data_IF_500954900001
#
_entry.id   IF_500954900001
#
_cell.length_a   1.000
_cell.length_b   1.000
_cell.length_c   1.000
_cell.angle_alpha   90.00
_cell.angle_beta   90.00
_cell.angle_gamma   90.00
#
_symmetry.space_group_name_H-M   'P 1'
#
loop_
_entity.id
_entity.type
_entity.pdbx_description
1 polymer ?
#
# COMPACT_ATOMS: atom_id res chain seq x y z
N UNK A 1 6.70 -11.12 4.79
CA UNK A 1 6.60 -9.81 4.22
C UNK A 1 4.88 -9.62 3.91
N UNK A 2 4.25 -9.08 3.93
CA UNK A 2 2.84 -9.15 3.90
C UNK A 2 2.11 -8.46 2.51
N UNK A 3 3.08 -7.36 1.69
CA UNK A 3 2.77 -7.50 0.99
C UNK A 3 2.70 -7.88 -0.43
N UNK A 4 2.98 -8.65 -0.42
CA UNK A 4 3.11 -9.55 -1.63
C UNK A 4 1.63 -10.48 -1.82
N UNK A 5 0.87 -10.33 -2.62
CA UNK A 5 -0.10 -11.27 -2.72
C UNK A 5 -0.07 -11.91 -3.59
N UNK A 6 -0.22 -13.00 -3.60
CA UNK A 6 0.08 -14.16 -4.63
C UNK A 6 -0.44 -14.25 -6.05
N UNK A 7 -1.61 -13.30 -6.02
CA UNK A 7 -1.50 -13.04 -7.30
C UNK A 7 -0.93 -12.12 -7.98
N UNK A 8 -0.42 -11.20 -7.61
CA UNK A 8 1.06 -10.47 -7.84
C UNK A 8 2.47 -10.89 -8.07
N UNK A 9 2.38 -12.35 -7.99
CA UNK A 9 3.37 -12.37 -8.36
C UNK A 9 4.16 -12.39 -9.32
N UNK A 10 5.55 -12.61 -9.31
CA UNK A 10 6.27 -11.86 -10.17
C UNK A 10 6.39 -10.24 -10.39
N UNK A 11 5.41 -9.88 -9.55
CA UNK A 11 5.48 -8.11 -9.91
C UNK A 11 6.48 -7.52 -8.66
N UNK A 12 7.06 -6.87 -8.86
CA UNK A 12 7.91 -6.45 -8.17
C UNK A 12 7.80 -5.04 -7.29
N UNK A 13 8.18 -5.17 -5.71
CA UNK A 13 7.46 -4.24 -5.13
C UNK A 13 8.23 -4.05 -4.02
N UNK A 14 9.01 -3.25 -3.95
CA UNK A 14 9.80 -2.21 -2.59
C UNK A 14 9.71 -1.09 -2.38
N UNK A 15 10.19 -0.67 -0.68
CA UNK A 15 10.07 0.36 -0.31
C UNK A 15 11.23 0.91 -0.50
N UNK A 16 12.33 0.64 -1.07
CA UNK A 16 13.82 1.53 -1.62
C UNK A 16 13.73 1.19 -2.66
N UNK A 17 14.64 1.59 -3.40
CA UNK A 17 15.22 1.73 -4.84
C UNK A 17 16.46 0.83 -4.99
N UNK A 18 16.41 -0.15 -5.75
CA UNK A 18 17.43 -1.07 -6.02
C UNK A 18 18.67 -0.61 -6.36
N UNK A 19 19.95 -0.62 -5.89
CA UNK A 19 20.93 -0.36 -6.23
C UNK A 19 22.05 -1.02 -7.23
N UNK A 20 21.50 -2.04 -7.47
CA UNK A 20 22.28 -2.97 -8.34
C UNK A 20 23.40 -3.39 -7.70
N UNK A 21 23.21 -4.29 -6.20
CA UNK A 21 24.07 -4.54 -5.61
C UNK A 21 25.74 -5.00 -6.02
N UNK A 22 26.38 -5.02 -5.56
CA UNK A 22 27.66 -5.85 -5.37
C UNK A 22 27.45 -7.66 -5.40
N UNK A 23 26.37 -8.13 -5.06
CA UNK A 23 26.59 -9.64 -5.11
C UNK A 23 26.16 -9.65 -6.60
N UNK A 24 25.62 -9.16 -7.77
CA UNK A 24 24.62 -9.42 -8.59
C UNK A 24 23.50 -9.90 -8.78
N UNK A 25 22.69 -10.49 -7.48
CA UNK A 25 21.55 -11.05 -7.06
C UNK A 25 20.88 -9.67 -7.04
N UNK A 26 20.53 -8.66 -6.78
CA UNK A 26 19.91 -7.41 -6.77
C UNK A 26 19.03 -7.09 -7.92
N UNK A 27 18.02 -7.04 -7.70
CA UNK A 27 16.93 -7.01 -8.86
C UNK A 27 17.55 -5.22 -9.54
N UNK A 28 17.45 -5.59 -10.54
CA UNK A 28 17.95 -4.16 -11.59
C UNK A 28 16.83 -3.65 -12.39
N UNK A 29 16.98 -2.74 -12.52
CA UNK A 29 15.87 -1.84 -13.04
C UNK A 29 15.92 -1.58 -14.59
N UNK A 30 15.53 -1.91 -15.26
CA UNK A 30 15.62 -1.53 -16.94
C UNK A 30 15.34 0.29 -16.90
N UNK A 31 14.06 0.27 -17.03
CA UNK A 31 13.58 1.73 -17.18
C UNK A 31 12.75 2.38 -16.29
N UNK A 32 12.88 3.43 -15.60
CA UNK A 32 11.69 4.15 -14.96
C UNK A 32 10.66 4.63 -16.06
N UNK A 33 9.24 4.33 -15.54
CA UNK A 33 8.28 4.63 -16.18
C UNK A 33 7.39 6.21 -15.64
N UNK A 34 7.43 6.41 -14.23
CA UNK A 34 6.83 7.50 -13.84
C UNK A 34 6.33 7.31 -12.39
N UNK A 35 5.58 8.17 -11.97
CA UNK A 35 5.27 7.69 -10.66
C UNK A 35 3.63 7.75 -10.85
N UNK A 36 3.52 6.97 -9.59
CA UNK A 36 1.86 6.22 -9.66
C UNK A 36 1.40 5.82 -8.01
N UNK A 37 0.32 6.08 -7.98
CA UNK A 37 -0.20 6.18 -6.94
C UNK A 37 -1.62 5.34 -6.64
N UNK A 38 -2.11 5.18 -5.51
CA UNK A 38 -3.02 4.46 -4.90
C UNK A 38 -3.76 4.69 -4.06
N UNK A 39 -5.29 4.68 -3.65
CA UNK A 39 -6.01 5.58 -2.72
C UNK A 39 -6.82 4.44 -2.39
N UNK A 40 -7.03 4.41 -1.02
CA UNK A 40 -8.38 3.87 -0.48
C UNK A 40 -9.29 4.57 0.33
N UNK A 41 -10.16 4.82 1.04
CA UNK A 41 -10.73 5.13 1.83
C UNK A 41 -11.66 4.40 2.69
N UNK A 42 -11.12 4.61 4.35
CA UNK A 42 -11.75 4.19 5.20
C UNK A 42 -13.49 4.77 5.54
N UNK A 43 -14.48 4.72 5.21
CA UNK A 43 -15.26 5.08 5.55
C UNK A 43 -16.02 5.49 6.58
N UNK A 44 -17.10 6.08 7.42
CA UNK A 44 -16.89 6.84 8.45
C UNK A 44 -17.88 5.82 9.54
N UNK A 45 -18.90 4.76 8.61
CA UNK A 45 -19.12 3.76 9.61
C UNK A 45 -18.42 2.66 10.39
N UNK A 46 -16.95 2.30 9.32
CA UNK A 46 -16.43 1.63 9.52
C UNK A 46 -14.87 2.08 10.47
N UNK A 47 -15.03 3.18 10.35
CA UNK A 47 -14.08 3.96 11.29
C UNK A 47 -14.67 4.43 12.59
N UNK A 48 -15.90 4.39 12.70
CA UNK A 48 -16.21 4.70 14.15
C UNK A 48 -16.03 3.59 14.50
N UNK A 49 -16.29 1.95 13.79
CA UNK A 49 -16.19 0.96 14.69
C UNK A 49 -14.81 0.30 15.21
N UNK A 50 -13.91 0.60 14.15
CA UNK A 50 -12.65 0.57 14.94
C UNK A 50 -12.68 1.28 16.37
N UNK A 51 -12.76 2.16 16.06
CA UNK A 51 -12.54 3.19 17.55
C UNK A 51 -13.71 2.92 19.07
N UNK A 52 -14.97 2.04 18.39
CA UNK A 52 -15.42 1.58 19.38
C UNK A 52 -15.13 0.17 19.64
N UNK A 53 -14.56 -0.91 18.87
CA UNK A 53 -13.98 -1.77 19.44
C UNK A 53 -12.47 -1.44 19.93
N UNK A 54 -11.68 -0.95 19.66
CA UNK A 54 -10.42 -0.28 20.64
C UNK A 54 -11.06 -0.13 22.18
N UNK A 55 -12.29 0.78 22.53
CA UNK A 55 -12.69 1.08 23.30
C UNK A 55 -13.03 -0.41 24.53
N UNK A 56 -14.03 -0.96 23.58
CA UNK A 56 -14.62 -2.14 24.47
C UNK A 56 -13.42 -3.29 24.27
N UNK A 57 -12.65 -2.98 23.91
CA UNK A 57 -11.33 -4.65 24.10
C UNK A 57 -10.27 -4.07 24.66
N UNK A 58 -10.80 -4.17 26.03
CA UNK A 58 -9.85 -3.72 27.10
C UNK A 58 -8.39 -4.57 27.10
N UNK A 59 -6.90 -3.87 27.11
CA UNK A 59 -5.72 -4.26 26.44
C UNK A 59 -5.37 -5.17 25.25
N UNK A 60 -7.10 -4.72 24.03
CA UNK A 60 -5.95 -5.84 23.43
C UNK A 60 -6.19 -5.10 22.33
N UNK A 61 -5.97 -6.17 21.32
CA UNK A 61 -5.70 -5.74 20.04
C UNK A 61 -7.25 -5.79 19.40
N UNK A 62 -7.25 -4.64 18.40
CA UNK A 62 -8.26 -3.95 18.35
C UNK A 62 -8.22 -4.68 16.86
N UNK A 63 -8.65 -6.45 16.96
CA UNK A 63 -8.57 -6.98 15.68
C UNK A 63 -8.90 -6.43 14.47
N UNK A 64 -10.62 -5.98 14.81
CA UNK A 64 -11.01 -5.08 13.55
C UNK A 64 -10.52 -4.04 13.40
N UNK A 65 -10.12 -3.06 13.70
CA UNK A 65 -8.84 -1.76 13.37
C UNK A 65 -7.73 -2.48 12.67
N UNK A 66 -7.05 -3.30 12.90
CA UNK A 66 -5.96 -3.99 12.25
C UNK A 66 -6.50 -4.18 11.03
N UNK A 67 -7.51 -5.07 10.95
CA UNK A 67 -8.23 -5.80 9.65
C UNK A 67 -8.61 -4.81 8.58
N UNK A 68 -8.99 -3.54 9.22
CA UNK A 68 -9.77 -2.26 8.14
C UNK A 68 -8.15 -1.68 7.58
N UNK A 69 -7.24 -1.50 8.68
CA UNK A 69 -6.14 -0.88 8.10
C UNK A 69 -5.15 -1.82 7.27
N UNK A 70 -5.47 -2.96 7.04
CA UNK A 70 -4.45 -3.46 6.52
C UNK A 70 -5.30 -3.97 4.72
N UNK A 71 -7.02 -4.05 5.08
CA UNK A 71 -7.29 -3.95 4.13
C UNK A 71 -7.50 -2.62 3.39
N UNK A 72 -7.44 -1.80 3.63
CA UNK A 72 -7.03 -0.38 3.41
C UNK A 72 -5.89 -0.80 2.60
N UNK A 73 -5.11 -0.52 2.97
CA UNK A 73 -3.58 -0.58 2.63
C UNK A 73 -3.32 -1.59 0.88
N UNK A 74 -3.93 -2.55 1.53
CA UNK A 74 -4.44 -3.51 -0.20
C UNK A 74 -4.69 -2.85 -0.77
N UNK A 75 -6.12 -2.49 -0.53
CA UNK A 75 -6.86 -2.01 -1.69
C UNK A 75 -5.85 -0.53 -2.35
N UNK A 76 -5.63 0.14 -1.95
CA UNK A 76 -4.24 1.23 -2.47
C UNK A 76 -3.93 0.68 -2.86
N UNK A 77 -2.86 -0.63 -2.13
CA UNK A 77 -1.83 -1.03 -2.95
C UNK A 77 -2.25 -1.21 -4.57
N UNK A 78 -3.18 -2.18 -4.50
CA UNK A 78 -3.55 -2.69 -5.94
C UNK A 78 -4.36 -1.80 -6.60
N UNK A 79 -4.79 -0.45 -6.34
CA UNK A 79 -5.41 0.42 -7.16
C UNK A 79 -4.02 1.39 -7.81
N UNK A 80 -3.03 1.02 -7.35
CA UNK A 80 -1.06 2.08 -7.74
C UNK A 80 -0.65 0.69 -8.53
N UNK A 81 -0.73 -1.03 -8.53
CA UNK A 81 -0.36 -1.43 -9.02
C UNK A 81 -0.95 -1.85 -10.67
N UNK A 82 -2.38 -1.62 -10.35
CA UNK A 82 -3.32 -1.74 -11.61
C UNK A 82 -3.03 -0.20 -12.36
N UNK A 83 -2.51 0.87 -12.04
CA UNK A 83 -1.83 1.70 -12.80
C UNK A 83 -0.60 1.91 -13.28
N UNK A 84 0.38 1.12 -12.73
CA UNK A 84 1.54 0.65 -13.05
C UNK A 84 1.33 -0.42 -14.15
N UNK A 85 0.60 -1.04 -14.00
CA UNK A 85 0.68 -2.45 -14.97
C UNK A 85 0.17 -1.47 -16.63
N UNK A 86 -0.75 -0.21 -15.97
CA UNK A 86 -1.19 0.16 -17.57
C UNK A 86 0.05 0.72 -17.98
N UNK A 87 1.22 0.82 -17.78
CA UNK A 87 2.21 1.47 -18.26
C UNK A 87 2.91 0.48 -18.29
N UNK A 88 3.00 -0.59 -18.13
CA UNK A 88 3.86 -1.64 -18.79
C UNK A 88 4.62 -1.91 -17.62
N UNK A 89 4.73 -1.31 -16.51
CA UNK A 89 5.33 -1.72 -15.60
C UNK A 89 5.45 -3.43 -15.04
N UNK A 90 6.36 -3.17 -14.56
CA UNK A 90 6.52 -5.03 -13.97
C UNK A 90 6.90 -4.75 -12.34
N UNK A 91 7.22 -3.80 -11.95
CA UNK A 91 7.46 -3.30 -10.23
C UNK A 91 7.17 -1.82 -10.15
N UNK A 92 6.93 -1.34 -8.86
CA UNK A 92 7.07 -0.29 -8.20
C UNK A 92 8.08 -0.49 -7.54
N UNK A 93 8.97 0.87 -7.28
CA UNK A 93 9.98 1.29 -6.12
C UNK A 93 9.59 2.21 -5.36
N UNK A 94 10.37 2.72 -4.31
CA UNK A 94 10.32 4.01 -3.59
C UNK A 94 8.38 3.79 -2.91
N UNK A 95 8.17 2.72 -2.62
CA UNK A 95 7.12 2.84 -1.43
C UNK A 95 6.98 3.53 -0.84
N UNK A 96 5.74 4.27 -0.59
CA UNK A 96 5.84 5.38 0.58
C UNK A 96 3.86 5.32 1.16
N UNK A 97 3.80 4.67 2.28
CA UNK A 97 2.31 4.98 2.45
C UNK A 97 2.00 6.26 3.46
N UNK A 98 0.98 6.97 3.11
CA UNK A 98 0.76 7.81 3.78
C UNK A 98 -1.08 7.98 4.57
N UNK A 99 -1.45 8.56 5.40
CA UNK A 99 -2.82 8.10 6.26
C UNK A 99 -2.66 9.45 6.52
N UNK A 100 -4.37 9.80 6.31
CA UNK A 100 -5.01 10.78 7.06
C UNK A 100 -6.57 10.69 7.40
N UNK A 101 -6.34 11.62 8.45
CA UNK A 101 -7.89 11.38 9.12
C UNK A 101 -8.81 12.80 8.45
N UNK A 102 -9.72 12.34 8.04
CA UNK A 102 -10.91 13.19 7.25
C UNK A 102 -11.88 13.43 7.88
N UNK A 103 -12.56 14.50 7.88
CA UNK A 103 -14.01 14.75 8.92
C UNK A 103 -14.16 14.37 10.33
N UNK A 104 -13.71 15.25 11.03
CA UNK A 104 -13.47 15.01 12.21
C UNK A 104 -15.12 14.67 13.34
N UNK A 105 -15.79 14.99 12.85
CA UNK A 105 -17.26 14.43 13.17
C UNK A 105 -17.76 12.65 13.17
N UNK A 106 -17.88 13.33 11.66
CA UNK A 106 -18.08 11.63 10.92
C UNK A 106 -16.59 10.91 10.56
N UNK A 107 -15.79 11.40 10.84
CA UNK A 107 -14.22 10.25 10.43
C UNK A 107 -14.29 9.44 9.42
N UNK A 108 -13.29 9.83 8.45
CA UNK A 108 -12.58 9.14 7.58
C UNK A 108 -11.59 8.72 7.48
N UNK A 109 -10.78 7.74 6.60
CA UNK A 109 -9.03 7.71 7.17
C UNK A 109 -8.84 7.46 5.39
N UNK A 110 -8.48 8.52 4.82
CA UNK A 110 -7.85 8.18 3.53
C UNK A 110 -5.88 7.36 3.83
N UNK A 111 -6.19 6.38 2.92
CA UNK A 111 -4.57 5.69 2.89
C UNK A 111 -4.14 5.88 1.47
N UNK A 112 -3.22 6.11 1.23
CA UNK A 112 -2.78 6.76 0.33
C UNK A 112 -1.46 5.70 0.32
N UNK A 113 -0.70 5.70 -1.04
CA UNK A 113 0.26 4.69 -1.59
C UNK A 113 0.90 5.56 -2.89
N UNK A 114 2.38 5.72 -3.17
CA UNK A 114 2.88 6.32 -4.16
C UNK A 114 4.39 5.65 -4.27
N UNK A 115 4.49 5.56 -5.28
CA UNK A 115 5.92 4.82 -5.97
C UNK A 115 6.28 5.14 -7.62
N UNK A 116 7.60 4.70 -8.16
CA UNK A 116 7.55 5.15 -8.94
C UNK A 116 7.70 3.52 -9.45
N UNK A 117 6.80 3.53 -11.08
CA UNK A 117 6.62 2.62 -11.65
C UNK A 117 8.28 2.61 -12.73
N UNK A 118 8.12 1.06 -13.11
CA UNK A 118 9.13 0.44 -13.48
C UNK A 118 9.50 -0.81 -14.31
N UNK A 119 10.22 -0.72 -14.81
CA UNK A 119 10.45 -1.85 -15.68
C UNK A 119 11.77 -3.06 -15.51
N UNK A 120 11.47 -3.86 -14.94
CA UNK A 120 12.63 -4.60 -14.22
C UNK A 120 13.24 -5.35 -15.59
N UNK A 121 14.83 -5.50 -15.30
CA UNK A 121 15.75 -6.32 -16.15
C UNK A 121 15.15 -8.03 -16.04
#
# INVERSE_FOLDING_TARGET
MGWFSKKDSGFFLATIVPSGGASGDAPRIAQYLGVVNGEAIIGANIFRDMFSSVRDVVGGRAGGYERALAGARDAALEDMIEAAKQMGATGIVGLDFDYAVMGEANGMMLVAVSGTAVQMA
#
